data_IF_832239932900
#
_entry.id   IF_832239932900
#
_cell.length_a   1.000
_cell.length_b   1.000
_cell.length_c   1.000
_cell.angle_alpha   90.00
_cell.angle_beta   90.00
_cell.angle_gamma   90.00
#
_symmetry.space_group_name_H-M   'P 1'
#
loop_
_entity.id
_entity.type
_entity.pdbx_description
1 polymer ?
#
# COMPACT_ATOMS: atom_id res chain seq x y z
N UNK A 1 -20.38 -15.40 -11.97
CA UNK A 1 -19.59 -15.67 -13.56
C UNK A 1 -18.10 -15.25 -13.33
N UNK A 2 -17.15 -16.10 -13.78
CA UNK A 2 -15.63 -15.59 -14.00
C UNK A 2 -15.54 -14.21 -14.86
N UNK A 3 -14.22 -13.12 -14.45
CA UNK A 3 -13.90 -12.00 -15.71
C UNK A 3 -13.95 -12.63 -16.60
N UNK A 4 -14.25 -11.82 -17.28
CA UNK A 4 -13.78 -11.67 -18.89
C UNK A 4 -11.91 -11.37 -18.95
N UNK A 5 -10.86 -12.39 -19.21
CA UNK A 5 -9.58 -12.00 -19.08
C UNK A 5 -8.99 -11.44 -20.55
N UNK A 6 -8.69 -10.98 -20.97
CA UNK A 6 -7.73 -10.32 -22.00
C UNK A 6 -6.21 -10.40 -21.91
N UNK A 7 -5.41 -11.16 -22.09
CA UNK A 7 -4.27 -11.34 -22.04
C UNK A 7 -3.74 -10.61 -23.09
N UNK A 8 -2.58 -9.47 -22.48
CA UNK A 8 -2.11 -8.05 -22.99
C UNK A 8 -0.15 -8.48 -23.17
N UNK A 9 0.23 -9.43 -22.60
CA UNK A 9 1.77 -9.69 -22.21
C UNK A 9 2.47 -8.28 -21.91
N UNK A 10 1.88 -7.15 -21.45
CA UNK A 10 2.94 -5.98 -21.34
C UNK A 10 2.08 -5.33 -19.84
N UNK A 11 2.61 -4.75 -19.28
CA UNK A 11 2.60 -4.06 -18.18
C UNK A 11 1.57 -3.31 -18.22
N UNK A 12 0.21 -2.95 -17.12
CA UNK A 12 -0.70 -2.12 -17.15
C UNK A 12 -0.10 -0.64 -16.98
N UNK A 13 -0.62 0.22 -18.08
CA UNK A 13 -0.80 1.48 -18.44
C UNK A 13 -1.48 2.06 -16.64
N UNK A 14 -1.32 1.48 -15.83
CA UNK A 14 -2.10 2.32 -14.19
C UNK A 14 -0.98 3.37 -13.49
N UNK A 15 -1.80 4.17 -13.22
CA UNK A 15 -0.69 5.22 -12.40
C UNK A 15 -1.63 5.07 -11.11
N UNK A 16 -0.48 5.58 -9.91
CA UNK A 16 -1.20 5.45 -8.45
C UNK A 16 -2.17 4.13 -7.78
N UNK A 17 -1.81 3.03 -8.56
CA UNK A 17 -2.33 2.07 -8.06
C UNK A 17 -2.67 1.31 -6.85
N UNK A 18 -3.40 0.43 -6.78
CA UNK A 18 -3.19 -0.21 -5.55
C UNK A 18 -3.00 -1.69 -5.75
N UNK A 19 -2.26 -2.92 -5.15
CA UNK A 19 -2.16 -3.88 -5.41
C UNK A 19 -2.32 -4.92 -4.02
N UNK A 20 -3.01 -5.86 -4.50
CA UNK A 20 -2.91 -7.07 -3.15
C UNK A 20 -2.36 -8.48 -3.90
N UNK A 21 -1.95 -9.25 -2.69
CA UNK A 21 -2.12 -10.59 -3.37
C UNK A 21 -3.14 -11.66 -2.89
N UNK A 22 -3.91 -11.94 -3.74
CA UNK A 22 -4.93 -12.52 -3.56
C UNK A 22 -4.75 -14.13 -3.33
N UNK A 23 -4.70 -14.46 -1.96
CA UNK A 23 -4.30 -16.23 -1.69
C UNK A 23 -5.09 -16.70 -2.05
N UNK A 24 -6.84 -16.94 -2.78
CA UNK A 24 -7.54 -17.76 -2.83
C UNK A 24 -7.12 -18.08 -4.26
N UNK A 25 -7.12 -17.00 -5.25
CA UNK A 25 -6.95 -16.95 -6.86
C UNK A 25 -5.50 -17.76 -7.15
N UNK A 26 -4.54 -17.26 -5.97
CA UNK A 26 -2.83 -17.16 -5.87
C UNK A 26 -2.90 -16.10 -7.42
N UNK A 27 -3.14 -14.63 -7.35
CA UNK A 27 -2.76 -13.79 -8.19
C UNK A 27 -2.50 -12.45 -7.75
N UNK A 28 -1.68 -12.00 -8.10
CA UNK A 28 -1.73 -10.39 -7.65
C UNK A 28 -2.40 -9.66 -8.37
N UNK A 29 -3.75 -8.73 -7.56
CA UNK A 29 -4.55 -8.02 -8.26
C UNK A 29 -4.29 -6.35 -8.29
N UNK A 30 -4.16 -5.98 -9.28
CA UNK A 30 -3.86 -4.65 -9.45
C UNK A 30 -5.20 -4.08 -9.52
N UNK A 31 -5.44 -2.45 -8.79
CA UNK A 31 -6.67 -1.75 -9.36
C UNK A 31 -6.49 -0.63 -9.30
N UNK A 32 -6.37 0.19 -10.63
CA UNK A 32 -6.07 1.57 -10.84
C UNK A 32 -6.56 2.49 -12.08
N UNK A 33 -6.28 3.79 -12.45
CA UNK A 33 -7.10 4.09 -13.56
C UNK A 33 -5.52 4.10 -14.53
N UNK A 34 -5.68 4.66 -15.41
CA UNK A 34 -4.89 4.89 -17.19
C UNK A 34 -4.70 6.14 -16.17
N UNK A 35 -3.19 7.03 -16.97
CA UNK A 35 -2.73 8.38 -16.95
C UNK A 35 -4.58 9.52 -17.48
N UNK A 36 -4.89 10.55 -17.09
CA UNK A 36 -5.73 11.08 -17.43
C UNK A 36 -7.01 9.95 -17.73
N UNK A 37 -7.03 8.50 -17.09
CA UNK A 37 -8.14 8.16 -17.05
C UNK A 37 -9.16 8.20 -15.61
N UNK A 38 -10.49 8.02 -16.33
CA UNK A 38 -11.58 7.95 -14.96
C UNK A 38 -12.20 6.69 -14.96
N UNK A 39 -11.65 5.29 -15.42
CA UNK A 39 -12.46 4.55 -15.05
C UNK A 39 -11.31 3.29 -14.39
N UNK A 40 -11.90 2.32 -13.57
CA UNK A 40 -10.71 1.94 -12.85
C UNK A 40 -10.71 0.63 -13.85
N UNK A 41 -9.46 0.48 -13.75
CA UNK A 41 -9.32 -1.27 -14.44
C UNK A 41 -8.80 -2.09 -13.33
N UNK A 42 -9.17 -3.18 -13.39
CA UNK A 42 -8.81 -4.29 -12.83
C UNK A 42 -7.86 -5.45 -14.02
N UNK A 43 -6.49 -5.65 -12.68
CA UNK A 43 -5.79 -6.55 -13.36
C UNK A 43 -4.98 -7.90 -12.31
N UNK A 44 -5.05 -9.00 -12.97
CA UNK A 44 -4.27 -10.39 -12.51
C UNK A 44 -3.16 -10.08 -12.93
N UNK A 45 -1.80 -11.01 -12.24
CA UNK A 45 -0.45 -11.16 -12.73
C UNK A 45 -0.38 -12.37 -11.92
N UNK A 46 0.02 -13.04 -12.60
CA UNK A 46 0.66 -14.71 -12.03
C UNK A 46 2.21 -14.82 -13.17
N UNK A 47 3.15 -15.40 -12.50
CA UNK A 47 4.59 -15.67 -13.19
C UNK A 47 4.01 -16.82 -14.30
N UNK A 48 3.11 -17.37 -14.15
CA UNK A 48 2.86 -18.21 -15.78
C UNK A 48 2.29 -17.34 -16.72
N UNK A 49 1.82 -16.55 -16.88
CA UNK A 49 0.78 -15.52 -17.53
C UNK A 49 0.93 -14.14 -17.63
N UNK A 50 2.19 -13.93 -16.83
CA UNK A 50 2.17 -12.20 -16.72
C UNK A 50 0.96 -11.34 -16.50
N UNK A 51 0.68 -9.98 -16.98
CA UNK A 51 -0.29 -9.33 -16.66
C UNK A 51 -1.36 -9.85 -17.42
N UNK A 52 -2.78 -9.88 -17.17
CA UNK A 52 -4.22 -10.03 -17.60
C UNK A 52 -5.43 -8.82 -17.25
N UNK A 53 -5.73 -8.20 -18.47
CA UNK A 53 -6.95 -7.37 -17.56
C UNK A 53 -8.06 -8.44 -17.65
N UNK A 54 -8.66 -7.80 -16.51
CA UNK A 54 -9.96 -8.23 -16.00
C UNK A 54 -11.13 -7.24 -16.05
N UNK A 55 -12.04 -7.85 -16.86
CA UNK A 55 -13.39 -7.23 -17.05
C UNK A 55 -14.32 -7.92 -15.79
N UNK A 56 -14.61 -7.74 -14.36
CA UNK A 56 -15.55 -8.08 -13.61
C UNK A 56 -17.00 -7.26 -13.96
N UNK A 57 -18.16 -8.08 -13.21
CA UNK A 57 -19.36 -7.93 -13.86
C UNK A 57 -19.38 -6.35 -12.96
N UNK A 58 -19.23 -5.83 -11.76
CA UNK A 58 -19.02 -4.79 -10.98
C UNK A 58 -17.64 -4.34 -10.79
N UNK A 59 -17.11 -3.07 -10.77
CA UNK A 59 -16.12 -2.52 -10.62
C UNK A 59 -16.48 -1.32 -9.84
N UNK A 60 -15.15 -0.79 -8.85
CA UNK A 60 -15.16 0.32 -7.86
C UNK A 60 -14.67 1.40 -8.97
N UNK A 61 -15.45 2.64 -8.66
CA UNK A 61 -15.29 4.14 -9.85
C UNK A 61 -13.98 4.26 -9.57
N UNK A 62 -13.77 4.62 -10.62
CA UNK A 62 -12.22 4.99 -10.76
C UNK A 62 -11.22 6.02 -9.72
N UNK A 63 -10.12 5.56 -8.82
CA UNK A 63 -9.70 6.05 -8.18
C UNK A 63 -8.38 5.77 -8.38
N UNK A 64 -7.83 6.64 -7.94
CA UNK A 64 -5.86 7.11 -7.36
C UNK A 64 -6.22 6.45 -5.65
N UNK A 65 -5.04 6.08 -5.11
CA UNK A 65 -4.17 6.31 -3.62
C UNK A 65 -5.45 5.68 -2.99
N UNK A 66 -5.97 4.64 -3.71
CA UNK A 66 -6.68 3.90 -2.67
C UNK A 66 -5.83 2.26 -2.30
N UNK A 67 -6.21 2.32 -1.07
CA UNK A 67 -5.04 0.89 -0.43
C UNK A 67 -6.05 -0.67 -0.44
N UNK A 68 -5.34 -1.47 -0.92
CA UNK A 68 -5.83 -3.22 -0.98
C UNK A 68 -4.90 -3.82 0.08
N UNK A 69 -5.76 -4.79 0.45
CA UNK A 69 -5.21 -6.15 1.29
C UNK A 69 -6.03 -7.30 1.32
N UNK A 70 -5.49 -8.21 1.68
CA UNK A 70 -6.04 -9.36 1.59
C UNK A 70 -6.07 -9.85 3.13
N UNK A 71 -7.68 -9.84 3.07
CA UNK A 71 -8.27 -10.65 4.68
C UNK A 71 -8.11 -12.00 4.75
N UNK A 72 -7.42 -12.64 5.66
CA UNK A 72 -7.16 -13.99 5.17
C UNK A 72 -8.67 -14.17 5.89
N UNK A 73 -9.15 -13.86 7.03
CA UNK A 73 -10.55 -14.05 7.39
C UNK A 73 -11.89 -14.50 6.69
N UNK A 74 -11.52 -13.35 6.02
CA UNK A 74 -13.18 -13.69 5.15
C UNK A 74 -12.66 -14.08 3.45
N UNK A 75 -11.34 -14.60 3.51
CA UNK A 75 -10.84 -14.55 2.08
C UNK A 75 -10.95 -13.95 1.16
N UNK A 76 -11.43 -12.51 0.80
CA UNK A 76 -11.19 -11.72 0.20
C UNK A 76 -10.13 -10.29 0.01
N UNK A 77 -9.82 -9.41 -0.97
CA UNK A 77 -9.13 -8.40 -1.05
C UNK A 77 -10.28 -7.10 -0.64
N UNK A 78 -10.01 -6.51 0.77
CA UNK A 78 -10.95 -5.07 1.10
C UNK A 78 -9.80 -4.08 0.32
N UNK A 79 -10.65 -3.31 -0.66
CA UNK A 79 -10.22 -1.86 -1.08
C UNK A 79 -10.61 -0.77 0.00
N UNK A 80 -10.67 0.12 0.43
CA UNK A 80 -10.92 1.22 0.96
C UNK A 80 -10.20 2.82 0.84
N UNK A 81 -10.82 4.05 0.69
CA UNK A 81 -10.38 5.20 0.39
C UNK A 81 -9.80 4.94 -1.05
N UNK A 82 -9.61 6.51 -0.56
CA UNK A 82 -8.58 6.98 -1.99
C UNK A 82 -9.04 8.57 -2.39
N UNK A 83 -8.58 8.76 -3.82
CA UNK A 83 -9.21 10.05 -4.40
C UNK A 83 -10.05 9.54 -5.44
N UNK A 84 -11.49 9.81 -5.84
CA UNK A 84 -11.90 9.51 -7.18
C UNK A 84 -11.19 10.06 -8.29
N UNK A 85 -11.07 9.63 -9.31
CA UNK A 85 -10.40 9.82 -10.24
C UNK A 85 -11.18 10.93 -10.88
N UNK A 86 -10.50 12.32 -11.61
CA UNK A 86 -11.16 13.70 -12.16
C UNK A 86 -10.40 13.58 -13.26
N UNK A 87 -10.95 14.01 -14.86
CA UNK A 87 -10.02 14.25 -15.97
C UNK A 87 -9.14 14.88 -15.96
N UNK A 88 -9.37 15.96 -14.93
CA UNK A 88 -8.31 17.38 -15.01
C UNK A 88 -7.96 18.24 -14.39
N UNK A 89 -6.95 17.03 -13.10
CA UNK A 89 -6.23 18.02 -11.70
C UNK A 89 -7.10 18.86 -11.03
N UNK A 90 -8.65 18.52 -10.92
CA UNK A 90 -9.46 19.12 -10.15
C UNK A 90 -9.33 18.55 -9.05
N UNK A 91 -10.27 19.49 -7.64
CA UNK A 91 -10.05 19.70 -6.46
C UNK A 91 -9.62 18.25 -5.93
N UNK A 92 -9.25 18.00 -4.13
CA UNK A 92 -8.99 16.74 -4.37
C UNK A 92 -10.58 15.92 -3.78
N UNK A 93 -11.32 14.81 -4.15
CA UNK A 93 -12.53 14.43 -3.73
C UNK A 93 -11.83 13.20 -3.33
N UNK A 94 -11.65 12.99 -2.27
CA UNK A 94 -11.61 11.62 -0.74
C UNK A 94 -12.58 10.76 -0.66
N UNK A 95 -12.30 9.49 -0.97
CA UNK A 95 -13.50 8.61 -0.87
C UNK A 95 -13.94 7.66 0.29
N UNK A 96 -14.49 7.52 0.74
CA UNK A 96 -14.74 6.82 2.14
C UNK A 96 -15.85 5.30 2.11
N UNK A 97 -16.12 4.74 0.79
CA UNK A 97 -16.34 3.61 0.21
C UNK A 97 -15.20 2.38 0.25
N UNK A 98 -16.02 1.33 1.16
CA UNK A 98 -15.48 -0.45 1.25
C UNK A 98 -15.85 -1.34 -0.11
N UNK A 99 -14.83 -1.62 -0.60
CA UNK A 99 -15.17 -2.62 -1.73
C UNK A 99 -14.34 -3.52 -0.98
N UNK A 100 -15.40 -5.08 -1.48
CA UNK A 100 -14.07 -6.59 -1.60
C UNK A 100 -14.06 -6.98 -2.80
N UNK A 101 -13.50 -7.79 -3.17
CA UNK A 101 -12.83 -8.77 -4.45
C UNK A 101 -12.55 -10.14 -3.90
N UNK A 102 -13.36 -11.20 -4.43
CA UNK A 102 -13.81 -12.42 -4.09
C UNK A 102 -13.21 -13.44 -5.20
N UNK A 103 -12.57 -12.71 -5.98
CA UNK A 103 -11.31 -13.18 -6.76
C UNK A 103 -11.93 -13.14 -8.42
N UNK A 104 -13.08 -12.80 -8.43
CA UNK A 104 -14.14 -12.36 -9.81
C UNK A 104 -14.65 -11.64 -9.64
N UNK A 105 -15.59 -10.90 -8.72
CA UNK A 105 -15.91 -9.56 -8.58
C UNK A 105 -15.77 -8.96 -7.91
N UNK A 106 -15.99 -7.32 -7.93
CA UNK A 106 -16.11 -6.01 -7.04
C UNK A 106 -17.34 -6.33 -5.82
N UNK A 107 -17.68 -6.02 -4.87
CA UNK A 107 -18.85 -5.91 -4.13
C UNK A 107 -18.36 -4.82 -3.19
N UNK A 108 -19.46 -4.02 -3.29
CA UNK A 108 -19.37 -2.58 -2.33
C UNK A 108 -20.21 -2.97 -1.11
N UNK A 109 -19.54 -2.50 0.50
CA UNK A 109 -19.83 -2.71 1.43
C UNK A 109 -20.45 -1.70 1.84
N UNK A 110 -21.69 -1.79 2.44
CA UNK A 110 -22.44 -0.91 3.30
C UNK A 110 -22.20 -0.58 4.77
N UNK A 111 -21.15 -0.89 5.29
CA UNK A 111 -21.09 -0.72 7.07
C UNK A 111 -21.44 0.05 7.74
N UNK A 112 -22.50 0.01 9.05
CA UNK A 112 -23.12 0.51 9.72
C UNK A 112 -21.78 1.61 10.37
N UNK A 113 -20.91 1.58 10.37
CA UNK A 113 -19.31 2.64 10.66
C UNK A 113 -18.37 2.21 9.86
N UNK A 114 -17.62 3.34 9.28
CA UNK A 114 -16.42 3.43 8.46
C UNK A 114 -15.21 4.80 8.92
N UNK A 115 -14.50 4.97 8.56
CA UNK A 115 -13.66 5.62 8.48
C UNK A 115 -14.18 6.66 7.28
N UNK A 116 -14.01 8.10 8.22
CA UNK A 116 -14.10 9.29 7.13
C UNK A 116 -13.77 9.33 5.42
N UNK A 117 -14.02 9.97 4.63
CA UNK A 117 -13.58 9.94 3.26
C UNK A 117 -11.65 10.29 3.60
N UNK A 118 -11.33 9.78 2.80
CA UNK A 118 -9.47 9.91 2.86
C UNK A 118 -8.30 9.77 1.83
N UNK A 119 -8.07 10.15 1.13
CA UNK A 119 -7.13 10.11 0.09
C UNK A 119 -5.49 9.26 0.48
N UNK A 120 -5.42 9.37 1.62
CA UNK A 120 -4.29 8.70 2.20
C UNK A 120 -4.54 7.69 3.05
N UNK A 121 -4.73 6.23 2.95
CA UNK A 121 -4.66 5.63 4.33
C UNK A 121 -3.57 4.18 4.00
N UNK A 122 -3.06 3.87 5.13
CA UNK A 122 -2.54 2.85 5.22
C UNK A 122 -3.07 1.16 5.95
N UNK A 123 -3.26 0.14 5.14
CA UNK A 123 -3.87 -0.80 5.43
C UNK A 123 -2.77 -2.26 5.34
N UNK A 124 -3.11 -2.88 6.63
CA UNK A 124 -2.50 -4.11 6.71
C UNK A 124 -3.41 -5.32 7.07
N UNK A 125 -3.34 -6.42 7.15
CA UNK A 125 -3.81 -7.79 8.03
C UNK A 125 -2.98 -7.95 8.84
N UNK A 126 -3.76 -7.70 10.05
CA UNK A 126 -3.19 -8.28 11.55
C UNK A 126 -3.77 -9.72 11.69
N UNK A 127 -2.56 -10.82 11.44
CA UNK A 127 -3.21 -12.20 11.99
C UNK A 127 -3.70 -12.26 13.34
N UNK A 128 -3.22 -11.98 14.11
CA UNK A 128 -3.27 -11.81 15.79
C UNK A 128 -4.97 -11.40 16.39
N UNK A 129 -5.15 -10.38 15.59
CA UNK A 129 -7.01 -10.16 15.72
C UNK A 129 -7.58 -10.75 14.13
N UNK A 130 -7.33 -11.08 13.33
CA UNK A 130 -8.05 -11.78 12.07
C UNK A 130 -8.61 -10.71 11.61
N UNK A 131 -7.93 -9.59 11.63
CA UNK A 131 -8.86 -8.29 10.57
C UNK A 131 -7.65 -7.26 9.94
N UNK A 132 -8.65 -6.53 9.16
CA UNK A 132 -7.33 -5.42 8.61
C UNK A 132 -7.56 -4.23 9.56
N UNK A 133 -6.10 -3.62 9.60
CA UNK A 133 -5.82 -2.39 10.34
C UNK A 133 -6.10 -1.33 9.46
N UNK A 134 -6.51 -0.19 9.26
CA UNK A 134 -6.22 1.17 8.58
C UNK A 134 -5.90 2.29 10.04
N UNK A 135 -4.84 2.67 9.52
CA UNK A 135 -4.52 3.90 9.57
C UNK A 135 -4.57 4.87 8.47
N UNK A 136 -4.77 6.07 9.27
CA UNK A 136 -5.26 7.68 8.30
C UNK A 136 -4.43 8.75 9.78
N UNK A 137 -3.79 9.58 8.66
CA UNK A 137 -4.02 11.19 9.28
C UNK A 137 -5.91 12.23 9.51
N UNK A 138 -5.75 11.87 10.98
CA UNK A 138 -6.95 13.04 11.22
C UNK A 138 -6.78 14.19 11.60
N UNK A 139 -6.63 15.35 10.73
CA UNK A 139 -5.85 16.86 10.97
C UNK A 139 -6.85 17.11 12.28
N UNK A 140 -7.85 17.61 12.42
CA UNK A 140 -9.00 17.47 13.19
C UNK A 140 -8.83 16.68 14.36
N UNK A 141 -8.23 15.74 14.48
CA UNK A 141 -8.02 15.00 15.70
C UNK A 141 -6.51 15.39 16.31
N UNK A 142 -5.75 16.01 15.95
CA UNK A 142 -4.77 16.26 16.08
C UNK A 142 -3.46 15.31 16.34
N UNK A 143 -3.80 14.10 14.82
CA UNK A 143 -2.95 12.68 15.16
C UNK A 143 -3.46 12.11 14.43
N UNK A 144 -3.04 10.71 14.58
CA UNK A 144 -3.45 9.66 13.30
C UNK A 144 -4.88 9.17 14.22
N UNK A 145 -5.85 8.30 13.32
CA UNK A 145 -6.82 7.53 13.77
C UNK A 145 -6.29 5.67 13.32
N UNK A 146 -7.00 5.08 14.04
CA UNK A 146 -6.70 4.05 14.09
C UNK A 146 -7.82 3.04 13.34
N UNK A 147 -8.23 2.13 12.41
CA UNK A 147 -9.39 1.74 12.66
C UNK A 147 -9.09 -0.27 11.71
N UNK A 148 -10.42 -0.63 12.77
CA UNK A 148 -10.68 -1.95 12.26
C UNK A 148 -11.59 -2.48 11.61
N UNK A 149 -11.50 -3.54 10.49
CA UNK A 149 -12.48 -3.91 9.87
C UNK A 149 -12.18 -5.52 10.08
N UNK A 150 -13.77 -5.74 10.10
CA UNK A 150 -13.54 -7.27 11.11
C UNK A 150 -14.24 -7.89 9.76
N UNK A 151 -14.50 -8.20 8.56
CA UNK A 151 -15.12 -8.65 7.24
C UNK A 151 -16.75 -7.51 7.38
N UNK A 152 -17.13 -7.25 8.08
CA UNK A 152 -18.68 -6.70 7.58
C UNK A 152 -18.26 -5.51 8.34
N UNK A 153 -17.92 -4.28 9.60
CA UNK A 153 -17.88 -3.18 9.27
C UNK A 153 -16.27 -2.64 9.77
N UNK A 154 -16.30 -1.42 9.88
CA UNK A 154 -14.83 -0.57 10.92
C UNK A 154 -15.28 0.08 12.06
N UNK A 155 -14.53 -0.78 12.84
CA UNK A 155 -14.44 0.10 14.51
C UNK A 155 -13.16 0.72 14.63
N UNK A 156 -13.39 1.92 15.28
CA UNK A 156 -12.34 3.47 15.89
C UNK A 156 -11.39 1.85 17.10
N UNK A 157 -9.98 2.23 16.72
CA UNK A 157 -9.20 1.63 17.79
C UNK A 157 -8.89 2.63 18.57
N UNK A 158 -9.13 2.72 20.00
CA UNK A 158 -8.75 3.32 20.62
C UNK A 158 -7.16 3.15 21.56
N UNK A 159 -6.27 3.58 20.08
CA UNK A 159 -5.05 3.04 20.47
C UNK A 159 -4.09 4.38 21.11
N UNK A 160 -3.49 4.39 22.21
CA UNK A 160 -3.26 5.30 23.25
C UNK A 160 -1.96 6.39 22.92
N UNK A 161 -0.74 5.96 22.98
CA UNK A 161 0.18 6.73 22.03
C UNK A 161 -0.16 6.31 20.70
N UNK A 162 -0.14 7.78 19.66
CA UNK A 162 -0.35 7.79 18.55
C UNK A 162 0.51 8.57 17.54
N UNK A 163 1.04 8.13 16.96
CA UNK A 163 1.71 9.19 15.83
C UNK A 163 0.85 10.34 15.94
N UNK A 164 2.03 11.58 16.35
CA UNK A 164 1.52 12.96 16.45
C UNK A 164 1.37 13.70 15.04
N UNK A 165 2.53 13.44 13.89
CA UNK A 165 2.33 13.81 12.72
C UNK A 165 1.40 13.29 11.76
N UNK A 166 0.71 14.16 11.23
CA UNK A 166 0.42 13.73 9.52
C UNK A 166 1.17 12.69 9.18
N UNK A 167 0.88 11.77 8.89
CA UNK A 167 1.76 10.40 8.04
C UNK A 167 0.83 9.95 7.07
N UNK A 168 0.64 10.89 5.79
CA UNK A 168 0.09 11.25 5.17
C UNK A 168 0.99 10.23 3.83
N UNK A 169 0.40 8.91 3.04
CA UNK A 169 1.59 8.02 2.28
C UNK A 169 2.26 6.86 2.81
N UNK A 170 2.60 6.82 4.21
CA UNK A 170 2.97 6.20 5.22
C UNK A 170 2.86 4.64 4.58
N UNK A 171 3.86 3.70 4.50
CA UNK A 171 3.78 2.52 4.28
C UNK A 171 3.55 1.91 5.31
N UNK A 172 2.26 0.60 5.54
CA UNK A 172 2.03 -0.04 6.67
C UNK A 172 2.34 -1.74 6.13
N UNK A 173 3.31 -2.35 6.93
CA UNK A 173 2.85 -3.55 6.44
C UNK A 173 3.25 -4.79 8.13
N UNK A 174 2.95 -6.25 7.83
CA UNK A 174 2.96 -6.91 8.74
C UNK A 174 4.12 -7.58 8.88
N UNK A 175 5.17 -7.93 10.07
CA UNK A 175 6.11 -7.91 10.35
C UNK A 175 5.74 -9.75 11.11
N UNK A 176 6.39 -10.73 11.16
CA UNK A 176 6.48 -12.09 12.19
C UNK A 176 7.38 -12.33 12.39
N UNK A 177 8.08 -10.57 13.15
CA UNK A 177 9.45 -11.02 13.86
C UNK A 177 10.03 -9.95 14.43
N UNK A 178 9.60 -9.28 15.26
CA UNK A 178 7.99 -9.55 16.18
C UNK A 178 7.00 -9.71 15.57
N UNK A 179 5.61 -10.55 15.92
CA UNK A 179 4.04 -10.12 15.04
C UNK A 179 3.80 -9.05 15.78
N UNK A 180 4.18 -8.07 14.65
CA UNK A 180 3.41 -6.54 14.51
C UNK A 180 3.34 -5.62 13.39
N UNK A 181 2.26 -4.99 13.38
CA UNK A 181 2.41 -4.36 12.35
C UNK A 181 3.61 -2.81 12.10
N UNK A 182 4.27 -2.85 11.20
CA UNK A 182 5.04 -1.72 11.12
C UNK A 182 4.61 -0.63 10.49
N UNK A 183 4.82 0.19 10.77
CA UNK A 183 4.46 1.81 10.04
C UNK A 183 5.99 2.72 9.46
N UNK A 184 6.36 2.87 8.84
CA UNK A 184 7.32 3.75 8.21
C UNK A 184 6.93 4.77 6.99
N UNK A 185 7.18 5.79 7.10
CA UNK A 185 7.11 7.08 6.50
C UNK A 185 6.70 8.32 7.25
N UNK A 186 6.60 9.64 6.31
CA UNK A 186 6.49 11.07 6.43
C UNK A 186 5.47 11.54 5.98
N UNK A 187 5.25 12.88 5.90
CA UNK A 187 4.70 14.25 4.80
C UNK A 187 5.04 15.05 5.04
N UNK A 188 5.87 15.71 3.68
CA UNK A 188 6.44 16.53 3.10
C UNK A 188 5.63 17.92 2.70
N UNK A 189 5.31 19.01 3.41
CA UNK A 189 4.32 20.10 2.71
C UNK A 189 4.85 21.11 3.41
N UNK A 190 3.91 22.45 2.99
CA UNK A 190 3.95 23.75 3.95
C UNK A 190 3.51 23.66 4.89
N UNK A 191 4.38 24.29 6.40
CA UNK A 191 3.97 23.71 7.63
C UNK A 191 3.77 22.43 8.08
N UNK A 192 4.11 21.31 7.26
CA UNK A 192 4.69 20.24 7.34
C UNK A 192 6.26 20.30 8.92
N UNK A 193 5.69 19.71 10.21
CA UNK A 193 7.09 19.64 11.21
C UNK A 193 8.34 19.07 10.58
N UNK A 194 9.17 19.42 10.70
CA UNK A 194 10.27 18.35 10.48
C UNK A 194 10.10 17.03 10.27
N UNK A 195 11.11 16.49 8.94
CA UNK A 195 11.00 15.23 8.59
C UNK A 195 11.11 14.46 9.86
N UNK A 196 10.33 13.08 10.21
CA UNK A 196 10.54 12.22 11.45
C UNK A 196 10.55 11.07 10.22
N UNK A 197 11.79 10.32 10.85
CA UNK A 197 12.42 8.87 10.24
C UNK A 197 12.06 7.84 11.37
N UNK A 198 11.13 8.31 12.46
CA UNK A 198 10.54 7.19 13.69
C UNK A 198 9.61 6.52 12.71
N UNK A 199 9.95 5.33 13.39
CA UNK A 199 9.56 3.67 13.06
C UNK A 199 8.08 3.78 14.38
N UNK A 200 6.75 3.15 13.71
CA UNK A 200 6.00 2.86 15.01
C UNK A 200 5.66 1.24 14.92
N UNK A 201 5.11 0.64 15.78
CA UNK A 201 4.78 -0.58 15.67
C UNK A 201 3.59 -0.65 16.18
N UNK A 202 2.53 -1.33 15.68
CA UNK A 202 1.70 -1.85 16.18
C UNK A 202 1.49 -2.94 16.85
N UNK A 203 1.08 -3.33 18.23
CA UNK A 203 0.67 -5.08 19.07
C UNK A 203 -0.72 -5.04 19.81
N UNK A 204 -1.14 -5.63 19.98
CA UNK A 204 -2.14 -5.35 20.97
C UNK A 204 -2.94 -4.64 21.74
N UNK A 205 -3.23 -3.49 20.53
CA UNK A 205 -4.34 -2.37 20.85
C UNK A 205 -3.27 -1.35 20.76
N UNK A 206 -1.86 -1.10 20.80
CA UNK A 206 -0.98 -0.13 21.43
C UNK A 206 0.05 0.15 20.14
N UNK A 207 0.05 1.38 19.83
CA UNK A 207 1.52 1.80 19.09
C UNK A 207 2.46 2.22 19.72
N UNK A 208 4.03 1.85 19.57
CA UNK A 208 5.07 1.79 20.30
C UNK A 208 6.03 2.65 19.58
N UNK A 209 6.25 3.61 19.64
CA UNK A 209 7.82 4.44 18.60
C UNK A 209 9.11 4.50 18.58
N UNK A 210 9.55 3.58 17.66
CA UNK A 210 11.11 3.40 18.15
C UNK A 210 11.90 4.60 16.95
N UNK A 211 12.68 5.59 17.93
CA UNK A 211 13.51 6.90 17.98
C UNK A 211 13.91 6.35 16.37
N UNK A 212 14.79 7.38 15.64
CA UNK A 212 15.33 7.21 14.38
C UNK A 212 16.69 6.99 15.25
N UNK A 213 17.90 6.31 14.55
CA UNK A 213 19.07 6.08 15.03
C UNK A 213 20.01 6.18 13.21
N UNK A 214 21.43 6.18 13.37
CA UNK A 214 22.04 6.23 12.34
C UNK A 214 22.15 5.42 11.36
N UNK A 215 21.40 3.81 11.86
CA UNK A 215 20.81 2.61 10.99
C UNK A 215 19.46 2.88 10.88
N UNK A 216 18.68 3.67 10.55
CA UNK A 216 17.31 4.05 10.19
C UNK A 216 17.32 4.52 8.58
N UNK A 217 16.47 3.87 7.95
CA UNK A 217 16.08 5.00 6.50
C UNK A 217 16.26 6.27 7.04
N UNK A 218 16.17 7.21 5.95
CA UNK A 218 16.23 8.59 6.11
C UNK A 218 14.76 9.22 5.83
N UNK A 219 14.13 10.34 6.79
CA UNK A 219 12.67 10.20 6.64
C UNK A 219 12.18 10.62 4.94
N UNK A 220 11.29 9.84 4.89
CA UNK A 220 10.67 9.46 2.79
C UNK A 220 9.20 9.71 3.56
N UNK A 221 8.35 9.78 2.76
CA UNK A 221 7.02 9.53 1.65
C UNK A 221 6.91 8.60 0.71
N UNK A 222 5.78 8.42 0.39
CA UNK A 222 5.47 7.02 0.39
C UNK A 222 6.44 5.75 -0.32
N UNK A 223 6.73 5.29 0.74
CA UNK A 223 7.66 4.25 0.47
C UNK A 223 6.72 2.65 0.35
N UNK A 224 7.35 2.19 -0.76
CA UNK A 224 6.87 0.57 -0.74
C UNK A 224 6.63 -0.04 0.33
N UNK A 225 5.71 -0.58 0.90
CA UNK A 225 6.37 -1.78 2.00
C UNK A 225 5.33 -2.70 2.04
N UNK A 226 5.55 -4.14 2.06
CA UNK A 226 5.43 -5.44 2.51
C UNK A 226 5.89 -6.47 3.16
N UNK A 227 5.43 -7.11 3.43
CA UNK A 227 6.10 -8.64 4.61
C UNK A 227 7.17 -9.09 3.21
N UNK A 228 8.12 -10.07 3.12
CA UNK A 228 8.36 -10.67 2.46
C UNK A 228 8.79 -12.12 3.00
N UNK A 229 9.82 -12.95 2.38
CA UNK A 229 9.55 -14.33 2.44
C UNK A 229 10.62 -14.65 4.24
N UNK A 230 11.36 -13.88 4.71
CA UNK A 230 11.44 -13.94 6.25
C UNK A 230 10.63 -13.63 7.38
N UNK A 231 9.55 -13.33 6.81
CA UNK A 231 8.39 -12.54 7.49
C UNK A 231 9.12 -11.06 8.22
N UNK A 232 10.07 -10.55 7.70
CA UNK A 232 10.43 -9.29 7.56
C UNK A 232 9.50 -8.12 7.04
N UNK A 233 9.80 -7.02 7.28
CA UNK A 233 9.19 -6.12 6.51
C UNK A 233 9.66 -5.42 5.60
N UNK A 234 10.11 -5.70 4.24
CA UNK A 234 9.89 -4.98 3.05
C UNK A 234 9.99 -3.68 2.97
N UNK A 235 10.95 -2.70 2.58
CA UNK A 235 10.39 -1.42 2.24
C UNK A 235 11.45 -1.40 1.08
N UNK A 236 11.05 -0.43 -0.07
CA UNK A 236 11.07 0.15 -1.17
C UNK A 236 11.06 1.73 -1.51
N UNK A 237 12.37 2.56 -1.81
CA UNK A 237 12.19 3.68 -2.48
C UNK A 237 11.20 5.01 -1.48
N UNK A 238 10.62 5.79 -1.98
CA UNK A 238 9.93 6.94 -1.43
C UNK A 238 10.75 7.93 -1.66
N UNK A 239 10.18 9.00 -1.27
CA UNK A 239 10.67 10.38 -1.58
C UNK A 239 11.07 11.20 -0.59
N UNK A 240 12.13 12.00 -0.56
CA UNK A 240 12.65 12.77 0.37
C UNK A 240 11.65 14.36 0.54
N UNK A 241 11.68 15.17 1.21
CA UNK A 241 11.62 16.79 1.48
C UNK A 241 12.71 17.12 0.05
N UNK A 242 11.26 18.08 -0.81
CA UNK A 242 12.65 18.58 -1.82
C UNK A 242 12.60 17.89 -2.97
N UNK A 243 11.71 16.43 -3.72
CA UNK A 243 11.33 15.44 -4.67
C UNK A 243 12.56 14.94 -4.81
N UNK A 244 13.28 14.80 -4.22
CA UNK A 244 14.36 13.45 -4.41
C UNK A 244 13.69 12.03 -3.89
N UNK A 245 13.86 11.39 -5.04
CA UNK A 245 13.41 10.16 -4.71
C UNK A 245 14.70 9.01 -4.70
N UNK A 246 14.12 7.99 -3.60
CA UNK A 246 15.07 6.39 -3.06
C UNK A 246 15.05 5.98 -3.67
N UNK A 247 15.83 4.83 -3.66
CA UNK A 247 16.19 3.42 -4.74
C UNK A 247 16.94 2.21 -4.01
N UNK A 248 17.00 2.86 -2.61
CA UNK A 248 17.20 1.66 -1.40
C UNK A 248 16.29 0.73 -1.45
N UNK A 249 16.48 -0.31 -0.75
CA UNK A 249 15.99 -1.65 -0.54
C UNK A 249 16.44 -1.64 1.06
N UNK A 250 15.24 -1.87 2.10
CA UNK A 250 15.49 -1.88 3.71
C UNK A 250 14.65 -3.07 3.92
N UNK A 251 15.03 -3.38 4.92
CA UNK A 251 13.91 -5.28 5.97
C UNK A 251 14.20 -4.73 7.33
N UNK A 252 12.78 -4.73 7.73
CA UNK A 252 12.70 -4.46 9.59
C UNK A 252 12.25 -5.43 10.22
N UNK A 253 13.17 -5.67 11.26
CA UNK A 253 12.86 -7.60 11.69
C UNK A 253 13.75 -6.95 13.27
N UNK A 254 13.05 -7.77 14.27
CA UNK A 254 13.66 -7.51 15.50
C UNK A 254 13.74 -6.60 16.13
N UNK A 255 12.90 -5.80 15.71
CA UNK A 255 12.95 -3.59 16.14
C UNK A 255 13.97 -2.78 15.94
N UNK A 256 14.36 -3.19 14.82
CA UNK A 256 15.49 -2.91 13.44
C UNK A 256 15.82 -2.63 12.31
N UNK A 257 16.14 -1.58 11.60
CA UNK A 257 15.77 -1.99 10.27
C UNK A 257 17.17 -1.82 9.39
N UNK A 258 17.35 -2.75 8.29
CA UNK A 258 18.50 -3.26 7.84
C UNK A 258 18.90 -2.90 6.61
N UNK A 259 19.70 -2.07 5.89
CA UNK A 259 19.90 -1.90 4.72
C UNK A 259 20.35 -2.75 3.53
N UNK A 260 19.06 -3.60 2.69
CA UNK A 260 19.88 -4.48 1.72
C UNK A 260 20.36 -3.77 0.83
N UNK A 261 21.90 -4.34 0.30
CA UNK A 261 22.53 -4.51 -1.24
C UNK A 261 21.99 -5.60 -2.10
N UNK A 262 21.14 -5.37 -2.84
CA UNK A 262 20.78 -6.21 -3.83
C UNK A 262 21.44 -5.82 -4.84
N UNK A 263 22.30 -6.98 -5.73
CA UNK A 263 23.12 -7.23 -7.00
C UNK A 263 21.68 -6.16 -8.18
N UNK A 264 20.95 -6.25 -8.46
CA UNK A 264 19.87 -5.60 -8.99
C UNK A 264 18.80 -4.85 -8.05
N UNK A 265 18.32 -3.60 -8.78
CA UNK A 265 16.88 -3.23 -7.89
C UNK A 265 16.48 -1.86 -9.20
N UNK A 266 15.38 -1.94 -8.71
CA UNK A 266 14.21 -1.06 -9.76
C UNK A 266 15.05 0.37 -9.51
N UNK A 267 14.78 1.20 -10.53
CA UNK A 267 15.44 2.86 -10.28
C UNK A 267 14.39 3.15 -8.81
N UNK A 268 15.05 4.47 -8.91
CA UNK A 268 14.38 5.17 -7.47
C UNK A 268 13.19 5.59 -8.00
N UNK A 269 12.21 5.72 -7.03
CA UNK A 269 10.94 5.84 -7.15
C UNK A 269 10.18 6.03 -5.99
N UNK A 270 8.71 6.74 -5.74
CA UNK A 270 7.50 6.68 -4.74
C UNK A 270 6.59 6.51 -5.16
N UNK A 271 5.43 5.99 -4.20
CA UNK A 271 4.31 5.16 -4.42
C UNK A 271 4.04 4.52 -5.68
N UNK A 272 5.27 3.41 -5.43
CA UNK A 272 5.04 2.12 -6.09
C UNK A 272 4.37 1.43 -5.18
N UNK A 273 3.70 0.55 -4.99
CA UNK A 273 2.86 -0.53 -4.56
C UNK A 273 3.77 -1.83 -4.44
N UNK A 274 3.74 -2.51 -3.56
CA UNK A 274 4.13 -4.23 -2.90
C UNK A 274 2.69 -5.00 -2.35
N UNK A 275 3.37 -6.08 -2.80
CA UNK A 275 2.37 -7.17 -2.27
C UNK A 275 3.34 -8.20 -1.94
N UNK A 276 3.14 -9.20 -1.20
CA UNK A 276 3.71 -10.65 -0.74
C UNK A 276 2.94 -11.51 -1.43
N UNK A 277 3.91 -12.45 -2.10
CA UNK A 277 3.08 -13.90 -2.41
C UNK A 277 3.70 -14.98 -1.34
N UNK A 278 2.57 -15.30 -0.52
CA UNK A 278 3.10 -16.26 0.98
C UNK A 278 2.83 -17.98 -0.03
N UNK A 279 2.65 -18.08 -1.27
CA UNK A 279 2.89 -19.61 -1.51
C UNK A 279 4.51 -19.77 -2.30
N UNK A 280 4.79 -18.71 -3.12
CA UNK A 280 6.48 -18.52 -4.12
C UNK A 280 7.28 -17.83 -2.96
N UNK A 281 6.93 -17.20 -1.43
CA UNK A 281 7.96 -16.55 -1.14
C UNK A 281 8.57 -15.19 -2.19
N UNK A 282 7.66 -14.41 -2.82
CA UNK A 282 8.40 -13.53 -3.01
C UNK A 282 6.89 -12.20 -2.85
N UNK A 283 8.04 -11.40 -3.23
CA UNK A 283 7.64 -9.63 -3.33
C UNK A 283 7.20 -9.51 -5.01
N UNK A 284 6.02 -8.91 -5.18
CA UNK A 284 5.68 -8.09 -6.14
C UNK A 284 5.72 -6.56 -5.66
N UNK A 285 6.30 -6.03 -6.68
CA UNK A 285 6.81 -4.49 -7.30
C UNK A 285 6.34 -4.01 -8.09
N UNK A 286 5.18 -3.11 -7.95
CA UNK A 286 4.77 -2.65 -9.53
C UNK A 286 4.77 -0.90 -9.35
N UNK A 287 5.11 0.04 -10.95
CA UNK A 287 4.55 1.18 -10.93
C UNK A 287 5.51 2.26 -10.01
N UNK A 288 5.29 3.05 -9.92
CA UNK A 288 6.07 4.09 -8.56
C UNK A 288 5.98 5.33 -9.85
N UNK A 289 6.23 6.21 -9.12
CA UNK A 289 6.53 7.83 -9.88
C UNK A 289 7.84 8.39 -9.62
N UNK A 290 8.80 9.42 -10.90
CA UNK A 290 9.93 10.23 -10.25
C UNK A 290 8.60 11.04 -10.18
N UNK A 291 8.42 12.41 -9.34
CA UNK A 291 7.97 13.68 -9.34
C UNK A 291 8.50 14.46 -9.35
N UNK A 292 9.17 15.53 -10.78
CA UNK A 292 9.60 16.89 -10.62
C UNK A 292 8.51 17.92 -10.25
N UNK A 293 8.41 19.18 -9.85
CA UNK A 293 8.03 20.46 -9.82
C UNK A 293 6.99 20.33 -10.53
N UNK A 294 7.18 19.95 -11.55
CA UNK A 294 6.62 20.36 -13.00
C UNK A 294 6.25 19.34 -13.68
N UNK A 295 6.33 17.97 -14.09
CA UNK A 295 5.85 16.84 -14.21
C UNK A 295 5.73 15.43 -13.33
N UNK A 296 5.39 14.81 -13.46
CA UNK A 296 5.65 13.74 -12.60
C UNK A 296 5.69 12.57 -14.07
N UNK A 297 6.93 11.27 -14.10
CA UNK A 297 6.68 10.73 -14.71
C UNK A 297 6.79 9.41 -14.22
N UNK A 298 5.67 8.43 -14.43
CA UNK A 298 4.99 7.32 -14.29
C UNK A 298 5.73 6.15 -14.49
N UNK A 299 6.17 4.93 -13.92
CA UNK A 299 6.72 3.72 -13.61
C UNK A 299 5.77 2.69 -14.40
N UNK A 300 6.06 1.75 -15.25
CA UNK A 300 5.02 0.87 -14.91
C UNK A 300 5.05 -0.52 -15.02
N UNK A 301 6.97 -0.53 -14.54
CA UNK A 301 7.37 -1.74 -15.26
C UNK A 301 7.43 -2.86 -13.37
N UNK A 302 7.33 -4.09 -13.90
CA UNK A 302 7.20 -5.23 -12.46
C UNK A 302 8.84 -5.69 -11.91
N UNK A 303 8.73 -5.60 -11.27
CA UNK A 303 9.76 -6.13 -10.19
C UNK A 303 9.35 -7.45 -8.99
N UNK A 304 10.33 -8.48 -9.20
CA UNK A 304 9.86 -9.59 -8.19
C UNK A 304 11.07 -9.36 -7.36
N UNK A 305 11.06 -9.92 -5.88
CA UNK A 305 12.25 -9.58 -4.66
C UNK A 305 11.77 -10.73 -4.04
N UNK A 306 13.35 -11.93 -4.48
CA UNK A 306 12.98 -13.18 -3.96
C UNK A 306 13.88 -13.41 -2.36
N UNK A 307 13.77 -11.83 -1.48
CA UNK A 307 14.67 -12.31 -0.55
C UNK A 307 16.02 -11.78 -0.42
N UNK A 308 16.80 -11.68 -1.51
CA UNK A 308 17.96 -11.02 -1.83
C UNK A 308 18.59 -10.32 -3.29
N UNK A 309 17.61 -10.24 -3.78
CA UNK A 309 17.73 -9.38 -5.52
C UNK A 309 16.54 -9.11 -6.11
N UNK A 310 16.18 -8.30 -6.95
CA UNK A 310 15.25 -7.64 -7.39
C UNK A 310 15.40 -8.57 -8.79
N UNK A 311 14.45 -9.02 -9.24
CA UNK A 311 14.28 -9.36 -10.36
C UNK A 311 13.22 -8.57 -12.00
N UNK A 312 13.27 -7.78 -12.58
CA UNK A 312 12.49 -7.45 -13.43
C UNK A 312 11.35 -8.08 -14.62
N UNK A 313 10.58 -8.13 -14.33
CA UNK A 313 9.84 -9.42 -15.34
C UNK A 313 8.72 -8.82 -16.33
#
# INVERSE_FOLDING_TARGET
VAPTVTPTGSAPPLVRASLAYDKASQQFILLGVRDGGTASETWAWTAATGWQHLVPATSPPGRTWGNMVYDDATQQIVLFGGQSATPSGGALNPLSDTWTWDGTTWTQRTPAQKPRAVVFISMAYDPDTQSVIGVYDNPSANGTETWEWNGTTWAPLQAGLRPKYPKQQAGLAFSTVPAVLVEFGTVFGIGAPAPDASTWTYAAGLWTPHAASASTPKARSAPAMSQDTGGEVLMFGGAASGGTVYGDTWSWSHNAWQKRSPHTAPRARSGAVMAYDSNCGRVLLYGGEVSSQVTASFFKDTWLWDGQTWTRV
#
